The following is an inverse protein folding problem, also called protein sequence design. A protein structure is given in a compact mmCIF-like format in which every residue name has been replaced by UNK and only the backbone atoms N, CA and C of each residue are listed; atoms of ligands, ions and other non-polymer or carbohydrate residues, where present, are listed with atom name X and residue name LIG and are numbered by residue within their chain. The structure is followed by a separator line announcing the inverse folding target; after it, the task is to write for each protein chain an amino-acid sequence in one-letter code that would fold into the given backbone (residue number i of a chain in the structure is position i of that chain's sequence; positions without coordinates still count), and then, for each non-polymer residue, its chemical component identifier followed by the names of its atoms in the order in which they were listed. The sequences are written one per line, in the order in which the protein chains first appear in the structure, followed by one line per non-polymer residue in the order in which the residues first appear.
data_IF_411984437484
#
_entry.id   IF_411984437484
#
_cell.length_a   1.000
_cell.length_b   1.000
_cell.length_c   1.000
_cell.angle_alpha   90.00
_cell.angle_beta   90.00
_cell.angle_gamma   90.00
#
_symmetry.space_group_name_H-M   'P 1'
#
loop_
_entity.id
_entity.type
_entity.pdbx_description
1 polymer ?
#
# COMPACT_ATOMS: atom_id res chain seq x y z
N UNK A 1 -13.36 -3.20 37.76
CA UNK A 1 -13.90 -4.55 38.44
C UNK A 1 -13.46 -5.27 37.55
N UNK A 2 -13.29 -7.03 38.42
CA UNK A 2 -12.08 -7.79 37.50
C UNK A 2 -13.41 -8.23 36.84
N UNK A 3 -13.17 -8.57 35.51
CA UNK A 3 -13.52 -9.51 34.13
C UNK A 3 -13.23 -10.87 34.80
N UNK A 4 -14.26 -11.83 35.26
CA UNK A 4 -14.24 -13.00 35.92
C UNK A 4 -14.68 -14.14 34.39
N UNK A 5 -13.74 -14.88 33.64
CA UNK A 5 -13.91 -15.40 32.67
C UNK A 5 -14.39 -16.76 33.72
N UNK A 6 -15.67 -17.20 33.36
CA UNK A 6 -16.03 -18.47 33.66
C UNK A 6 -16.10 -19.29 33.13
N UNK A 7 -14.81 -20.35 33.01
CA UNK A 7 -15.15 -21.49 31.73
C UNK A 7 -16.19 -22.57 32.36
N UNK A 8 -17.30 -22.79 31.89
CA UNK A 8 -17.55 -23.58 32.17
C UNK A 8 -16.98 -25.59 31.71
N UNK A 9 -16.92 -26.34 32.87
CA UNK A 9 -16.65 -27.58 33.38
C UNK A 9 -17.03 -28.58 32.68
N UNK A 10 -17.24 -29.01 31.39
CA UNK A 10 -17.53 -30.40 31.05
C UNK A 10 -16.96 -31.70 31.17
N UNK A 11 -17.16 -32.25 32.67
CA UNK A 11 -16.19 -33.58 32.89
C UNK A 11 -17.32 -34.75 32.18
N UNK A 12 -15.96 -35.50 31.15
CA UNK A 12 -16.33 -36.60 30.64
C UNK A 12 -17.23 -37.14 30.62
N UNK A 13 -18.19 -37.60 29.86
CA UNK A 13 -19.05 -39.08 29.29
C UNK A 13 -18.73 -38.36 27.43
N UNK A 14 -18.45 -39.71 26.79
CA UNK A 14 -18.20 -40.48 25.69
C UNK A 14 -19.64 -40.24 24.84
N UNK A 15 -19.05 -39.88 23.39
CA UNK A 15 -19.79 -40.26 22.55
C UNK A 15 -18.05 -39.91 21.37
N UNK A 16 -17.73 -40.74 21.52
CA UNK A 16 -16.47 -40.60 19.95
C UNK A 16 -17.54 -40.76 18.52
N UNK A 17 -17.33 -40.02 17.39
CA UNK A 17 -17.35 -40.62 16.09
C UNK A 17 -15.99 -40.76 15.34
N UNK A 18 -14.99 -41.48 15.05
CA UNK A 18 -14.29 -42.02 14.44
C UNK A 18 -13.90 -41.50 12.96
N UNK A 19 -13.22 -40.63 12.73
CA UNK A 19 -13.06 -40.04 11.57
C UNK A 19 -11.93 -40.82 10.87
N UNK A 20 -11.91 -41.48 9.81
CA UNK A 20 -10.74 -42.18 9.57
C UNK A 20 -9.47 -41.35 9.10
N UNK A 21 -8.32 -41.72 9.04
CA UNK A 21 -7.30 -41.71 8.54
C UNK A 21 -6.34 -41.57 7.02
N UNK A 22 -6.57 -41.27 6.66
CA UNK A 22 -5.90 -40.59 4.85
C UNK A 22 -6.76 -39.69 4.58
N UNK A 23 -5.73 -38.91 3.68
CA UNK A 23 -4.45 -39.18 2.93
C UNK A 23 -3.91 -37.97 3.53
N UNK A 24 -2.23 -37.90 3.35
CA UNK A 24 -1.32 -36.75 2.96
C UNK A 24 -1.49 -37.01 1.82
N UNK A 25 -0.74 -35.97 0.84
CA UNK A 25 -0.21 -35.22 -0.37
C UNK A 25 -0.07 -33.92 -0.82
N UNK A 26 1.01 -33.35 -0.47
CA UNK A 26 1.79 -32.04 -1.50
C UNK A 26 1.93 -30.85 -0.97
N UNK A 27 2.74 -30.42 0.36
CA UNK A 27 4.30 -30.78 -0.33
C UNK A 27 4.86 -30.36 0.94
N UNK A 28 6.24 -30.87 1.42
CA UNK A 28 7.04 -30.57 2.26
C UNK A 28 7.94 -28.82 1.63
N UNK A 29 8.38 -28.18 2.42
CA UNK A 29 9.96 -28.38 3.39
C UNK A 29 9.73 -27.56 4.68
N UNK A 30 9.53 -27.74 6.06
CA UNK A 30 10.12 -26.91 6.66
C UNK A 30 9.59 -27.02 7.79
N UNK A 31 8.44 -27.84 8.16
CA UNK A 31 7.38 -27.73 9.50
C UNK A 31 7.93 -29.07 10.14
N UNK A 32 8.89 -28.73 11.01
CA UNK A 32 9.27 -29.63 12.13
C UNK A 32 8.59 -29.35 13.35
N UNK A 33 7.58 -30.15 13.88
CA UNK A 33 6.45 -29.94 15.23
C UNK A 33 7.75 -29.30 16.12
N UNK A 34 7.63 -28.30 16.54
CA UNK A 34 8.37 -28.04 17.81
C UNK A 34 7.62 -27.76 19.25
N UNK A 35 8.26 -28.42 19.83
CA UNK A 35 6.92 -28.40 21.31
C UNK A 35 7.35 -27.06 21.65
N UNK A 36 5.94 -26.50 22.57
CA UNK A 36 5.68 -25.43 22.78
C UNK A 36 6.59 -24.56 23.83
N UNK A 37 7.54 -25.27 24.50
CA UNK A 37 8.51 -24.98 25.38
C UNK A 37 9.43 -24.63 24.31
N UNK A 38 10.16 -25.53 23.18
CA UNK A 38 11.26 -24.93 22.48
C UNK A 38 10.75 -23.94 21.66
N UNK A 39 9.59 -24.10 21.05
CA UNK A 39 9.11 -22.05 21.04
C UNK A 39 9.56 -21.32 21.61
N UNK A 40 9.58 -21.52 22.87
CA UNK A 40 9.13 -20.11 24.42
C UNK A 40 10.74 -19.98 24.39
N UNK A 41 11.72 -21.16 24.33
CA UNK A 41 13.01 -21.15 24.29
C UNK A 41 13.95 -20.45 23.03
N UNK A 42 13.18 -20.94 21.54
CA UNK A 42 13.35 -20.30 20.58
C UNK A 42 13.06 -18.48 20.18
N UNK A 43 12.10 -17.86 21.27
CA UNK A 43 11.58 -16.74 21.40
C UNK A 43 12.62 -16.10 22.05
N UNK A 44 12.91 -16.50 23.04
CA UNK A 44 13.77 -16.16 24.78
C UNK A 44 14.78 -16.01 23.90
N UNK A 45 15.76 -16.62 23.21
CA UNK A 45 17.05 -16.28 22.53
C UNK A 45 17.37 -15.71 21.41
N UNK A 46 16.41 -14.75 20.99
CA UNK A 46 16.35 -14.42 19.85
C UNK A 46 17.85 -14.48 18.83
N UNK A 47 17.98 -14.96 17.96
CA UNK A 47 19.02 -14.97 16.59
C UNK A 47 19.14 -13.22 16.12
N UNK A 48 20.65 -13.08 16.46
CA UNK A 48 20.85 -11.33 15.84
C UNK A 48 20.53 -11.29 14.00
N UNK A 49 20.49 -12.47 13.65
CA UNK A 49 19.73 -12.56 12.40
C UNK A 49 18.74 -12.42 11.64
N UNK A 50 17.51 -12.35 10.87
CA UNK A 50 16.44 -11.94 10.40
C UNK A 50 16.08 -13.50 10.37
N UNK A 51 14.83 -14.09 11.11
CA UNK A 51 15.62 -15.75 10.75
C UNK A 51 14.41 -16.30 9.88
N UNK A 52 14.75 -16.65 8.79
CA UNK A 52 14.04 -16.70 7.30
C UNK A 52 12.47 -18.17 7.82
N UNK A 53 12.38 -18.35 8.71
CA UNK A 53 11.37 -19.14 9.57
C UNK A 53 10.25 -18.47 9.36
N UNK A 54 10.26 -17.31 9.48
CA UNK A 54 9.18 -16.36 10.11
C UNK A 54 8.79 -15.19 8.73
N UNK A 55 9.74 -14.81 7.63
CA UNK A 55 9.37 -14.43 6.71
C UNK A 55 8.66 -14.39 5.69
N UNK A 56 8.30 -15.49 5.22
CA UNK A 56 8.28 -16.14 3.88
C UNK A 56 6.78 -16.55 3.95
N UNK A 57 5.96 -16.43 5.26
CA UNK A 57 4.56 -16.65 5.39
C UNK A 57 3.60 -15.64 5.83
N UNK A 58 2.30 -15.23 5.70
CA UNK A 58 1.90 -14.25 6.06
C UNK A 58 0.73 -14.66 7.29
N UNK A 59 0.20 -14.24 7.89
CA UNK A 59 -0.76 -14.86 9.16
C UNK A 59 -1.54 -15.76 8.07
N UNK A 60 -1.91 -14.83 6.84
CA UNK A 60 -3.40 -15.58 6.34
C UNK A 60 -2.68 -17.02 5.25
N UNK A 61 -1.65 -16.71 4.83
CA UNK A 61 -1.20 -17.87 4.11
C UNK A 61 -1.05 -19.07 5.06
N UNK A 62 -0.52 -19.08 6.55
CA UNK A 62 -0.39 -19.94 7.48
C UNK A 62 -1.79 -20.42 7.90
N UNK A 63 -3.01 -19.88 7.45
CA UNK A 63 -4.64 -20.74 7.91
C UNK A 63 -4.98 -20.84 6.58
N UNK A 64 -4.78 -20.20 5.49
CA UNK A 64 -4.75 -21.07 4.14
C UNK A 64 -4.61 -22.54 4.17
N UNK A 65 -3.03 -22.83 4.75
CA UNK A 65 -2.46 -23.83 4.24
C UNK A 65 -2.92 -24.70 5.46
N UNK A 66 -3.69 -24.37 7.30
CA UNK A 66 -4.02 -25.04 8.21
C UNK A 66 -5.37 -25.92 7.62
N UNK A 67 -6.47 -24.59 7.00
CA UNK A 67 -7.64 -25.00 6.85
C UNK A 67 -7.28 -25.92 5.34
N UNK A 68 -6.61 -25.78 4.45
CA UNK A 68 -6.44 -26.39 3.10
C UNK A 68 -7.00 -25.73 1.85
N UNK A 69 -7.32 -24.46 2.60
CA UNK A 69 -8.04 -23.74 1.32
C UNK A 69 -9.07 -22.77 2.41
N UNK A 70 -10.24 -22.39 1.39
CA UNK A 70 -11.71 -21.58 2.27
C UNK A 70 -11.87 -22.19 3.63
N UNK A 71 -11.87 -21.13 4.39
CA UNK A 71 -12.29 -21.18 5.80
C UNK A 71 -13.56 -20.34 6.45
N UNK A 72 -13.95 -19.82 7.04
CA UNK A 72 -15.06 -19.38 8.38
C UNK A 72 -14.44 -19.24 9.43
N UNK A 73 -13.92 -17.50 9.93
CA UNK A 73 -13.50 -17.63 11.32
C UNK A 73 -14.66 -17.52 12.10
N UNK A 74 -14.42 -17.98 13.00
CA UNK A 74 -15.16 -18.27 14.10
C UNK A 74 -15.31 -16.90 15.25
N UNK A 75 -14.37 -16.67 15.32
CA UNK A 75 -14.07 -15.72 16.71
C UNK A 75 -13.74 -14.21 15.93
N UNK A 76 -14.09 -13.24 16.35
CA UNK A 76 -13.67 -11.87 16.00
C UNK A 76 -11.65 -11.31 16.18
N UNK A 77 -11.16 -12.73 16.64
CA UNK A 77 -9.79 -13.25 16.75
C UNK A 77 -9.51 -14.02 15.95
N UNK A 78 -8.04 -14.76 16.14
CA UNK A 78 -7.45 -16.11 15.79
C UNK A 78 -7.84 -17.26 17.34
N UNK A 79 -8.99 -17.97 17.11
CA UNK A 79 -9.44 -18.46 18.19
C UNK A 79 -10.09 -20.12 17.80
N UNK A 80 -10.66 -20.23 16.62
CA UNK A 80 -10.97 -21.17 15.98
C UNK A 80 -11.57 -20.92 14.92
N UNK A 81 -11.25 -21.80 13.79
CA UNK A 81 -11.37 -21.83 12.58
C UNK A 81 -12.42 -23.16 11.80
N UNK A 82 -13.27 -23.23 10.66
CA UNK A 82 -13.83 -23.88 9.97
C UNK A 82 -13.45 -23.82 8.87
N UNK A 83 -13.01 -25.41 8.03
CA UNK A 83 -12.35 -25.37 6.54
C UNK A 83 -14.01 -25.83 5.76
N UNK A 84 -13.69 -25.70 5.03
CA UNK A 84 -15.19 -26.10 4.09
C UNK A 84 -15.55 -27.73 3.93
N UNK A 85 -15.00 -28.20 4.68
CA UNK A 85 -15.06 -30.16 4.70
C UNK A 85 -15.98 -29.79 6.30
N UNK A 86 -15.93 -29.06 6.78
CA UNK A 86 -16.64 -29.10 8.30
C UNK A 86 -15.74 -29.12 9.39
N UNK A 87 -14.29 -29.33 9.07
CA UNK A 87 -13.57 -29.48 10.37
C UNK A 87 -13.07 -28.38 11.45
N UNK A 88 -13.66 -28.26 12.50
CA UNK A 88 -12.90 -27.15 13.33
C UNK A 88 -11.80 -27.53 13.72
N UNK A 89 -11.11 -26.32 13.46
CA UNK A 89 -9.41 -25.82 13.96
C UNK A 89 -9.50 -25.20 14.90
N UNK A 90 -9.05 -25.25 16.18
CA UNK A 90 -8.78 -24.39 17.12
C UNK A 90 -7.16 -24.64 16.96
N UNK A 91 -6.79 -22.29 16.50
CA UNK A 91 -5.74 -21.61 16.29
C UNK A 91 -5.93 -20.79 17.59
N UNK A 92 -4.20 -20.66 17.92
CA UNK A 92 -3.75 -19.56 18.58
C UNK A 92 -2.62 -18.30 18.04
N UNK A 93 -3.14 -17.41 18.03
CA UNK A 93 -1.81 -16.59 17.19
C UNK A 93 -1.11 -15.96 18.63
N UNK A 94 0.16 -15.96 18.71
CA UNK A 94 0.99 -15.54 19.89
C UNK A 94 2.05 -14.64 19.27
N UNK A 95 2.31 -12.95 19.65
CA UNK A 95 3.09 -12.57 19.55
C UNK A 95 4.79 -13.11 19.47
N UNK A 96 5.54 -12.83 18.40
CA UNK A 96 6.93 -13.16 19.08
C UNK A 96 8.00 -11.95 18.79
N UNK A 97 7.90 -11.03 17.66
CA UNK A 97 8.51 -9.75 18.10
C UNK A 97 7.73 -8.97 16.88
N UNK A 98 8.45 -7.60 17.39
CA UNK A 98 8.23 -6.49 15.90
C UNK A 98 9.76 -6.44 15.24
N UNK A 99 10.09 -6.37 14.13
CA UNK A 99 11.32 -6.36 13.66
C UNK A 99 11.46 -4.43 12.37
N UNK A 100 11.50 -3.51 12.79
CA UNK A 100 11.90 -2.52 11.70
C UNK A 100 12.82 -2.23 11.21
N UNK A 101 12.87 -2.35 10.15
CA UNK A 101 14.40 -1.79 9.11
C UNK A 101 14.47 -0.27 8.92
N UNK A 102 15.33 0.49 9.54
CA UNK A 102 15.89 1.73 9.21
C UNK A 102 16.44 2.54 8.84
N UNK A 103 16.50 3.22 8.05
CA UNK A 103 17.96 4.03 7.23
C UNK A 103 19.37 3.65 7.64
N UNK A 104 19.92 3.56 6.74
CA UNK A 104 21.48 3.48 7.19
C UNK A 104 22.03 4.42 8.02
N UNK A 105 22.68 4.58 9.15
CA UNK A 105 23.44 5.58 9.47
C UNK A 105 21.98 6.43 10.57
N UNK A 106 20.92 5.93 10.72
CA UNK A 106 19.95 6.82 11.69
C UNK A 106 19.85 5.69 12.70
N UNK A 107 20.67 5.23 13.46
CA UNK A 107 20.51 3.94 14.63
C UNK A 107 20.78 5.23 15.97
N UNK A 108 21.19 6.23 15.51
CA UNK A 108 21.58 6.82 17.30
C UNK A 108 20.72 8.08 16.81
N UNK A 109 19.48 8.40 16.40
CA UNK A 109 18.34 9.06 16.09
C UNK A 109 18.19 9.38 17.35
N UNK A 110 18.31 10.88 18.40
CA UNK A 110 17.22 10.27 19.50
C UNK A 110 15.66 9.83 19.75
N UNK A 111 15.05 9.72 18.90
CA UNK A 111 13.52 8.74 18.90
C UNK A 111 14.01 7.35 19.11
N UNK A 112 15.08 7.25 18.15
CA UNK A 112 15.52 5.50 18.73
C UNK A 112 16.08 5.05 19.95
N UNK A 113 17.32 6.03 20.05
CA UNK A 113 17.35 6.17 21.56
C UNK A 113 16.85 5.98 22.94
N UNK A 114 15.90 6.72 23.19
CA UNK A 114 14.35 6.77 23.57
C UNK A 114 14.00 5.28 23.79
N UNK A 115 13.41 4.77 22.72
CA UNK A 115 12.79 3.59 22.27
C UNK A 115 13.81 2.26 23.19
N UNK A 116 15.00 2.49 22.75
CA UNK A 116 16.33 1.84 23.12
C UNK A 116 16.67 1.78 25.20
N UNK A 117 15.93 2.84 25.48
CA UNK A 117 16.04 2.60 27.21
C UNK A 117 14.61 1.51 27.78
N UNK A 118 14.33 1.19 26.94
CA UNK A 118 13.24 -0.10 27.16
C UNK A 118 13.94 -1.82 27.20
N UNK A 119 14.25 -2.70 27.86
CA UNK A 119 14.88 -3.59 28.35
C UNK A 119 14.44 -4.83 27.13
N UNK A 120 13.57 -3.97 26.68
CA UNK A 120 12.68 -5.46 25.71
C UNK A 120 12.54 -4.64 24.20
N UNK A 121 13.77 -3.59 23.83
CA UNK A 121 14.15 -2.99 22.36
C UNK A 121 15.57 -3.04 22.35
N UNK A 122 15.90 -3.61 21.35
CA UNK A 122 17.25 -3.64 20.68
C UNK A 122 17.29 -3.05 19.18
N UNK A 123 18.30 -2.10 19.42
CA UNK A 123 18.67 -1.65 17.94
C UNK A 123 19.96 -2.52 17.59
N UNK A 124 20.07 -2.84 16.31
CA UNK A 124 21.24 -3.79 15.96
C UNK A 124 21.48 -3.20 14.08
N UNK A 125 22.32 -2.39 13.94
CA UNK A 125 22.25 -2.04 12.47
C UNK A 125 21.25 -1.02 11.85
N UNK A 126 20.83 -1.78 11.20
CA UNK A 126 19.59 -1.17 10.70
C UNK A 126 18.41 -1.45 11.14
N UNK A 127 18.60 -2.38 12.40
CA UNK A 127 17.02 -3.00 12.84
C UNK A 127 16.85 -2.37 14.48
N UNK A 128 15.41 -2.77 14.43
CA UNK A 128 14.97 -2.02 15.44
C UNK A 128 14.52 -3.12 16.40
N UNK A 129 14.82 -4.16 17.12
CA UNK A 129 13.92 -5.56 17.31
C UNK A 129 13.12 -5.13 18.77
N UNK A 130 11.68 -5.14 19.09
CA UNK A 130 10.86 -5.07 19.81
C UNK A 130 10.69 -6.30 20.29
N UNK A 131 10.63 -7.17 21.10
CA UNK A 131 10.98 -8.76 22.32
C UNK A 131 9.44 -8.52 22.84
N UNK A 132 8.86 -9.95 22.65
CA UNK A 132 7.74 -10.41 22.85
C UNK A 132 7.60 -10.12 24.04
N UNK A 133 7.72 -9.60 25.16
CA UNK A 133 7.59 -9.08 26.45
C UNK A 133 7.09 -8.00 26.38
N UNK A 134 7.16 -7.02 25.12
CA UNK A 134 6.44 -5.86 24.81
C UNK A 134 5.02 -6.12 24.39
N UNK A 135 4.51 -7.42 24.26
CA UNK A 135 3.24 -7.30 23.48
C UNK A 135 1.77 -7.15 24.15
N UNK A 136 2.12 -6.56 25.20
CA UNK A 136 0.70 -5.53 26.15
C UNK A 136 0.89 -4.55 25.12
N UNK A 137 2.02 -4.12 24.83
CA UNK A 137 2.39 -2.48 24.75
C UNK A 137 2.80 -2.25 23.12
N UNK A 138 2.77 -3.61 22.21
CA UNK A 138 3.39 -3.37 21.34
C UNK A 138 2.51 -2.39 20.05
N UNK A 139 1.26 -1.76 20.42
CA UNK A 139 0.96 -0.97 19.53
C UNK A 139 1.24 0.20 19.87
N UNK A 140 2.04 0.82 20.97
CA UNK A 140 2.71 2.16 21.27
C UNK A 140 3.92 2.06 20.16
N UNK A 141 4.88 0.50 20.60
CA UNK A 141 5.95 0.80 19.73
C UNK A 141 5.78 0.90 17.88
N UNK A 142 4.82 0.31 17.49
CA UNK A 142 4.53 0.52 16.41
C UNK A 142 3.86 1.87 15.83
N UNK A 143 3.19 2.34 16.75
CA UNK A 143 2.66 3.80 16.44
C UNK A 143 3.63 4.53 16.70
N UNK A 144 4.66 4.63 17.47
CA UNK A 144 6.36 5.29 17.40
C UNK A 144 6.85 5.27 16.22
N UNK A 145 7.24 4.00 15.38
CA UNK A 145 7.81 3.86 14.33
C UNK A 145 7.18 4.10 13.40
N UNK A 146 5.98 3.86 13.24
CA UNK A 146 5.75 3.70 12.07
C UNK A 146 5.32 5.52 11.52
N UNK A 147 5.34 6.27 12.46
CA UNK A 147 5.38 7.39 12.02
C UNK A 147 7.00 8.63 11.99
N UNK A 148 7.66 7.36 11.95
CA UNK A 148 9.09 8.17 11.90
C UNK A 148 9.63 8.14 10.55
N UNK A 149 10.28 8.79 9.54
CA UNK A 149 10.47 8.62 7.89
C UNK A 149 12.05 7.94 8.04
N UNK A 150 12.44 7.55 8.86
CA UNK A 150 13.61 6.48 9.03
C UNK A 150 13.02 5.34 8.70
N UNK A 151 12.37 5.44 9.34
CA UNK A 151 11.63 3.69 8.80
C UNK A 151 10.98 2.90 8.07
N UNK A 152 11.54 2.07 7.61
CA UNK A 152 11.29 1.68 5.72
C UNK A 152 10.34 0.40 6.11
N UNK A 153 10.63 -0.37 6.82
CA UNK A 153 9.75 -1.38 7.08
C UNK A 153 9.27 -1.57 8.94
N UNK A 154 8.21 -2.43 8.77
CA UNK A 154 8.42 -2.98 10.24
C UNK A 154 6.96 -4.11 9.98
N UNK A 155 7.55 -5.55 10.55
CA UNK A 155 7.30 -6.69 9.87
C UNK A 155 6.61 -6.87 11.71
N UNK A 156 5.76 -7.69 12.09
CA UNK A 156 5.23 -8.10 13.02
C UNK A 156 5.31 -10.07 13.24
N UNK A 157 6.24 -10.94 13.78
CA UNK A 157 6.38 -11.83 13.97
C UNK A 157 5.58 -12.86 14.93
N UNK A 158 5.38 -13.70 14.21
CA UNK A 158 4.26 -14.61 15.13
C UNK A 158 4.23 -16.11 15.19
N UNK A 159 3.96 -16.89 16.17
CA UNK A 159 3.79 -18.46 16.02
C UNK A 159 1.83 -18.47 16.00
N UNK A 160 1.83 -19.42 15.25
CA UNK A 160 0.53 -19.75 14.82
C UNK A 160 0.51 -20.86 15.55
N UNK A 161 -0.54 -21.49 16.59
CA UNK A 161 -0.67 -22.73 17.02
C UNK A 161 -1.84 -23.34 16.68
N UNK A 162 -1.93 -24.77 16.01
CA UNK A 162 -3.31 -25.49 15.54
C UNK A 162 -2.95 -26.82 16.68
N UNK A 163 -3.85 -26.50 17.57
CA UNK A 163 -4.34 -27.48 18.19
C UNK A 163 -5.14 -29.09 17.13
N UNK A 164 -4.37 -30.35 17.33
CA UNK A 164 -4.47 -31.42 16.38
C UNK A 164 -5.19 -32.15 17.36
N UNK A 165 -5.12 -32.38 18.66
CA UNK A 165 -5.67 -33.43 19.75
C UNK A 165 -6.84 -33.29 20.06
N UNK A 166 -7.46 -31.79 20.10
CA UNK A 166 -8.49 -31.82 20.83
C UNK A 166 -9.62 -31.56 20.03
N UNK A 167 -10.60 -31.98 20.94
CA UNK A 167 -12.27 -31.70 20.33
C UNK A 167 -12.62 -29.99 20.22
N UNK A 168 -12.67 -29.28 19.53
CA UNK A 168 -13.63 -27.93 19.44
C UNK A 168 -14.93 -28.43 19.12
N UNK A 169 -16.24 -27.77 19.72
CA UNK A 169 -17.47 -27.68 19.46
C UNK A 169 -17.73 -26.16 19.22
N UNK A 170 -18.81 -25.69 18.44
CA UNK A 170 -19.55 -24.85 18.32
C UNK A 170 -20.78 -24.71 19.34
N UNK A 171 -20.87 -23.70 20.68
CA UNK A 171 -21.97 -24.27 21.27
C UNK A 171 -23.01 -22.85 21.26
N UNK A 172 -22.59 -21.48 20.63
CA UNK A 172 -23.83 -21.00 19.81
C UNK A 172 -23.11 -19.59 19.20
N UNK A 173 -23.61 -18.21 19.53
CA UNK A 173 -23.06 -17.24 18.99
C UNK A 173 -23.86 -16.08 19.86
N UNK A 174 -22.86 -15.01 19.97
CA UNK A 174 -22.98 -13.88 20.14
C UNK A 174 -23.55 -12.63 19.19
N UNK A 175 -24.72 -11.97 19.64
CA UNK A 175 -25.17 -10.60 18.52
C UNK A 175 -25.34 -9.82 19.41
N UNK A 176 -24.71 -8.63 18.90
CA UNK A 176 -25.01 -7.46 19.64
C UNK A 176 -26.07 -6.39 18.26
N UNK A 177 -27.32 -6.93 18.25
CA UNK A 177 -27.94 -6.20 17.92
C UNK A 177 -29.39 -6.44 17.75
N UNK A 178 -30.47 -6.10 17.20
CA UNK A 178 -32.03 -6.62 17.30
C UNK A 178 -32.35 -7.51 17.11
N UNK A 179 -33.15 -7.92 17.71
CA UNK A 179 -33.66 -9.59 17.78
C UNK A 179 -33.87 -10.47 16.58
N UNK A 180 -32.88 -11.12 16.08
CA UNK A 180 -33.28 -11.61 14.38
C UNK A 180 -34.76 -12.30 15.08
N UNK A 181 -35.37 -12.66 13.88
CA UNK A 181 -36.81 -13.41 13.77
C UNK A 181 -36.67 -14.75 13.41
N UNK A 182 -37.76 -15.54 14.25
CA UNK A 182 -37.71 -16.90 13.96
C UNK A 182 -37.38 -17.15 12.68
N UNK A 183 -38.05 -16.24 11.58
CA UNK A 183 -38.55 -16.63 10.07
C UNK A 183 -37.07 -16.15 9.19
N UNK A 184 -35.91 -15.51 10.34
CA UNK A 184 -34.80 -15.52 9.71
C UNK A 184 -33.99 -16.22 10.56
N UNK A 185 -33.81 -16.63 11.21
CA UNK A 185 -33.15 -18.30 11.58
C UNK A 185 -33.56 -19.49 11.19
N UNK A 186 -34.56 -19.62 10.37
CA UNK A 186 -34.98 -20.43 9.78
C UNK A 186 -34.10 -20.54 8.36
N UNK A 187 -33.94 -19.39 7.88
CA UNK A 187 -32.74 -19.91 6.82
C UNK A 187 -32.07 -20.53 6.91
N UNK A 188 -31.44 -20.77 8.26
CA UNK A 188 -29.90 -21.64 8.33
C UNK A 188 -30.14 -23.14 8.74
N UNK A 189 -30.62 -23.60 8.22
CA UNK A 189 -31.60 -24.79 9.04
C UNK A 189 -30.28 -25.96 9.86
N UNK A 190 -29.10 -26.08 8.94
CA UNK A 190 -28.13 -26.92 9.16
C UNK A 190 -27.51 -26.43 10.70
N UNK A 191 -27.37 -25.11 11.20
CA UNK A 191 -27.07 -24.59 12.49
C UNK A 191 -28.50 -24.64 13.41
N UNK A 192 -29.70 -25.12 13.02
CA UNK A 192 -30.50 -25.63 14.16
C UNK A 192 -30.91 -24.39 15.05
N UNK A 193 -30.74 -23.26 14.72
CA UNK A 193 -30.94 -22.14 15.21
C UNK A 193 -32.10 -21.65 16.21
N UNK A 194 -31.70 -21.08 17.86
CA UNK A 194 -32.88 -20.90 18.52
C UNK A 194 -32.65 -20.07 19.78
N UNK A 195 -33.33 -19.23 19.87
CA UNK A 195 -33.56 -17.92 21.35
C UNK A 195 -33.02 -18.40 22.69
N UNK A 196 -32.12 -18.25 23.29
CA UNK A 196 -31.79 -18.46 24.43
C UNK A 196 -31.89 -17.10 25.77
N UNK A 197 -32.98 -18.02 26.55
CA UNK A 197 -33.37 -17.08 27.54
C UNK A 197 -32.15 -16.96 28.63
N UNK A 198 -31.29 -17.94 28.70
CA UNK A 198 -30.56 -18.15 30.25
C UNK A 198 -29.92 -16.89 30.02
N UNK A 199 -29.25 -16.86 28.86
CA UNK A 199 -27.69 -15.68 28.67
C UNK A 199 -28.21 -14.32 28.29
N UNK A 200 -29.38 -13.84 27.91
CA UNK A 200 -29.67 -12.20 27.12
C UNK A 200 -29.59 -11.70 28.83
N UNK A 201 -28.72 -10.66 28.90
CA UNK A 201 -28.82 -9.91 29.89
C UNK A 201 -29.42 -8.13 29.22
N UNK A 202 -30.34 -7.34 30.22
CA UNK A 202 -30.60 -6.06 29.79
C UNK A 202 -29.79 -5.10 29.29
N UNK A 203 -28.41 -4.99 28.77
CA UNK A 203 -27.85 -4.17 28.43
C UNK A 203 -27.09 -4.73 27.14
N UNK A 204 -26.96 -5.63 26.75
CA UNK A 204 -26.07 -6.02 25.84
C UNK A 204 -26.24 -7.89 25.19
N UNK A 205 -26.49 -8.31 24.18
CA UNK A 205 -26.07 -9.51 22.91
C UNK A 205 -28.00 -10.15 23.67
N UNK A 206 -28.16 -10.82 22.28
CA UNK A 206 -28.97 -12.07 21.71
C UNK A 206 -28.10 -13.06 21.78
N UNK A 207 -28.45 -14.37 22.58
CA UNK A 207 -27.96 -15.47 22.45
C UNK A 207 -28.46 -16.39 22.07
N UNK A 208 -28.02 -16.62 20.60
CA UNK A 208 -28.44 -17.94 19.78
C UNK A 208 -27.79 -18.91 19.79
N UNK A 209 -28.30 -20.20 20.43
CA UNK A 209 -27.60 -21.22 20.50
C UNK A 209 -27.96 -22.66 19.24
N UNK A 210 -27.09 -23.92 18.98
CA UNK A 210 -27.18 -24.66 18.34
C UNK A 210 -27.97 -25.91 19.04
N UNK A 211 -28.99 -25.78 17.94
CA UNK A 211 -29.95 -26.96 18.36
C UNK A 211 -30.22 -28.35 18.14
N UNK A 212 -29.12 -28.72 17.00
CA UNK A 212 -29.34 -29.84 16.22
C UNK A 212 -27.94 -30.62 16.06
N UNK A 213 -27.36 -31.80 16.30
CA UNK A 213 -26.30 -32.05 16.56
C UNK A 213 -26.34 -33.42 15.13
N UNK A 214 -27.21 -33.26 14.39
CA UNK A 214 -27.05 -34.14 13.29
C UNK A 214 -27.13 -33.83 12.02
N UNK A 215 -26.82 -32.51 12.00
CA UNK A 215 -26.19 -32.36 10.40
C UNK A 215 -25.05 -32.33 9.84
N UNK A 216 -24.83 -32.40 8.74
CA UNK A 216 -23.82 -32.63 8.24
C UNK A 216 -22.68 -31.51 8.62
N UNK A 217 -21.64 -31.54 8.85
CA UNK A 217 -20.11 -30.59 8.92
C UNK A 217 -20.36 -29.64 7.67
N UNK A 218 -20.29 -29.96 6.63
CA UNK A 218 -20.03 -28.81 5.68
C UNK A 218 -21.40 -28.12 5.47
N UNK A 219 -22.58 -28.51 5.24
CA UNK A 219 -23.63 -28.16 5.52
C UNK A 219 -23.70 -26.74 6.82
N UNK A 220 -23.11 -27.49 7.70
CA UNK A 220 -23.09 -26.43 9.44
C UNK A 220 -21.88 -25.18 8.94
N UNK A 221 -20.27 -25.84 7.96
CA UNK A 221 -20.07 -24.25 7.23
C UNK A 221 -20.49 -23.45 5.96
N UNK A 222 -21.59 -23.97 5.59
CA UNK A 222 -22.02 -23.31 4.94
C UNK A 222 -23.03 -22.85 5.05
N UNK A 223 -23.88 -22.36 6.17
CA UNK A 223 -24.58 -22.17 7.47
C UNK A 223 -24.14 -20.90 7.75
N UNK A 224 -22.88 -21.51 8.48
CA UNK A 224 -22.09 -20.25 9.39
C UNK A 224 -21.75 -19.51 7.97
N UNK A 225 -21.10 -19.76 6.75
CA UNK A 225 -20.43 -18.62 6.23
C UNK A 225 -21.75 -17.44 5.65
N UNK A 226 -22.91 -17.88 5.26
CA UNK A 226 -24.07 -17.13 5.04
C UNK A 226 -24.46 -16.12 6.13
N UNK A 227 -24.11 -16.98 7.19
CA UNK A 227 -25.15 -15.89 8.13
C UNK A 227 -23.91 -15.33 8.91
N UNK A 228 -22.39 -15.19 9.13
CA UNK A 228 -21.73 -14.17 9.25
C UNK A 228 -21.64 -12.68 7.84
N UNK A 229 -21.80 -13.43 6.86
CA UNK A 229 -22.45 -12.65 5.48
C UNK A 229 -23.90 -11.28 5.92
N UNK A 230 -24.58 -12.53 6.07
CA UNK A 230 -25.49 -11.33 6.58
C UNK A 230 -25.64 -10.95 7.54
N UNK A 231 -25.44 -10.95 8.97
CA UNK A 231 -24.91 -10.38 9.90
C UNK A 231 -23.75 -10.48 10.38
N UNK A 232 -22.71 -9.29 9.67
CA UNK A 232 -21.15 -9.22 9.92
C UNK A 232 -20.74 -8.88 11.23
N UNK A 233 -21.65 -8.54 12.38
CA UNK A 233 -21.32 -8.29 14.08
C UNK A 233 -21.69 -9.41 14.77
N UNK A 234 -22.57 -10.72 14.10
CA UNK A 234 -22.18 -12.25 14.62
C UNK A 234 -21.00 -12.71 15.07
N UNK A 235 -20.57 -13.20 16.92
CA UNK A 235 -19.54 -13.52 17.06
C UNK A 235 -19.77 -15.05 17.93
N UNK A 236 -18.97 -16.11 17.51
CA UNK A 236 -19.36 -17.50 17.49
C UNK A 236 -18.89 -17.86 19.29
N UNK A 237 -19.92 -18.56 19.76
CA UNK A 237 -18.96 -19.26 20.90
C UNK A 237 -18.63 -20.55 20.30
N UNK A 238 -17.37 -21.05 20.80
CA UNK A 238 -16.63 -21.99 20.86
C UNK A 238 -15.70 -22.84 21.83
N UNK A 239 -16.34 -23.92 22.28
CA UNK A 239 -15.88 -24.12 23.42
C UNK A 239 -15.18 -25.61 22.80
N UNK A 240 -13.76 -26.01 23.65
CA UNK A 240 -12.69 -26.92 23.74
C UNK A 240 -12.65 -27.90 24.77
N UNK A 241 -11.86 -29.03 24.94
CA UNK A 241 -11.49 -29.43 26.18
C UNK A 241 -10.59 -28.66 27.20
N UNK A 242 -10.43 -29.12 28.44
CA UNK A 242 -9.18 -28.78 29.14
C UNK A 242 -7.93 -29.19 28.44
N UNK A 243 -7.91 -29.90 28.02
CA UNK A 243 -6.52 -30.32 27.23
C UNK A 243 -5.95 -29.44 26.27
N UNK A 244 -7.17 -28.41 25.63
CA UNK A 244 -6.62 -27.66 24.59
C UNK A 244 -5.30 -26.75 24.23
N UNK A 245 -4.54 -26.87 23.68
CA UNK A 245 -2.73 -26.32 22.97
C UNK A 245 -1.88 -27.21 24.01
N UNK A 246 -2.25 -28.20 24.01
CA UNK A 246 -0.94 -29.01 25.25
C UNK A 246 -0.52 -29.99 23.81
N UNK A 247 -1.25 -30.47 22.94
CA UNK A 247 -0.48 -30.80 21.49
C UNK A 247 -1.02 -30.26 20.70
N UNK A 248 0.13 -28.96 19.91
CA UNK A 248 -0.32 -28.45 19.38
C UNK A 248 1.21 -28.54 17.98
N UNK A 249 0.83 -28.08 16.55
CA UNK A 249 1.31 -28.36 15.43
C UNK A 249 1.44 -26.02 15.55
N UNK A 250 2.96 -26.27 15.36
CA UNK A 250 3.53 -24.64 15.56
C UNK A 250 3.84 -24.25 13.85
N UNK A 251 3.30 -22.91 13.58
CA UNK A 251 3.72 -22.01 12.43
C UNK A 251 3.90 -21.22 12.65
N UNK A 252 4.77 -20.86 11.74
CA UNK A 252 5.52 -19.03 11.81
C UNK A 252 5.34 -18.35 10.64
N UNK A 253 5.26 -17.03 10.90
CA UNK A 253 4.68 -16.35 9.91
C UNK A 253 4.73 -14.75 10.59
N UNK A 254 4.66 -13.81 9.66
CA UNK A 254 4.84 -12.00 9.58
C UNK A 254 3.67 -11.61 9.28
N UNK A 255 3.70 -10.44 9.98
CA UNK A 255 2.00 -9.57 8.90
C UNK A 255 2.82 -8.04 9.28
N UNK A 256 2.99 -7.87 7.95
CA UNK A 256 3.54 -6.36 7.97
C UNK A 256 2.73 -5.14 8.09
N UNK A 257 3.33 -4.39 8.98
CA UNK A 257 2.65 -2.78 9.07
C UNK A 257 3.46 -2.04 8.27
N UNK A 258 2.48 -1.02 7.42
CA UNK A 258 2.79 -0.88 6.37
C UNK A 258 2.87 0.80 7.05
N UNK A 259 4.15 1.29 6.28
CA UNK A 259 4.73 2.47 6.79
C UNK A 259 4.53 3.34 5.53
N UNK A 260 4.92 4.37 5.53
CA UNK A 260 4.36 5.83 4.37
C UNK A 260 6.14 5.38 4.02
N UNK A 261 6.61 4.81 2.98
CA UNK A 261 7.66 4.51 2.40
C UNK A 261 8.12 5.48 1.13
N UNK A 262 9.14 5.02 0.74
CA UNK A 262 9.41 5.75 -0.78
C UNK A 262 8.88 5.51 -2.04
N UNK A 263 8.30 5.50 -2.45
CA UNK A 263 7.47 4.92 -3.61
C UNK A 263 8.51 4.46 -4.75
N UNK A 264 8.57 3.56 -5.00
CA UNK A 264 9.28 2.66 -6.09
C UNK A 264 10.72 2.10 -5.02
N UNK A 265 10.67 1.91 -4.13
CA UNK A 265 11.69 1.54 -3.16
C UNK A 265 10.99 0.19 -2.77
N UNK A 266 11.68 -0.73 -3.65
CA UNK A 266 11.06 -2.04 -3.77
C UNK A 266 11.72 -3.15 -2.96
N UNK A 267 13.10 -2.84 -3.02
CA UNK A 267 14.25 -3.53 -2.16
C UNK A 267 13.91 -3.18 -0.76
N UNK A 268 13.36 -2.38 0.06
CA UNK A 268 13.92 -1.07 0.87
C UNK A 268 15.04 -0.94 1.61
N UNK A 269 15.84 -0.43 0.48
CA UNK A 269 17.33 0.22 0.93
C UNK A 269 16.78 1.77 1.57
N UNK A 270 16.02 2.18 1.23
CA UNK A 270 15.93 3.92 1.21
C UNK A 270 15.80 4.81 -0.02
N UNK A 271 16.26 4.09 -0.81
CA UNK A 271 16.82 4.84 -2.02
C UNK A 271 15.96 3.93 -3.43
N UNK A 272 15.66 4.69 -4.17
CA UNK A 272 15.23 4.42 -5.73
C UNK A 272 16.06 3.96 -6.34
N UNK A 273 16.60 2.72 -6.88
CA UNK A 273 17.20 3.05 -7.96
C UNK A 273 17.32 1.89 -9.15
N UNK A 274 18.16 1.53 -9.44
CA UNK A 274 17.91 0.40 -10.67
C UNK A 274 17.68 -1.14 -9.89
N UNK A 275 18.18 -1.18 -8.64
CA UNK A 275 18.04 -2.49 -7.84
C UNK A 275 16.15 -2.75 -7.91
N UNK A 276 15.38 -1.58 -7.77
CA UNK A 276 14.36 -2.21 -7.10
C UNK A 276 13.20 -3.04 -8.45
N UNK A 277 13.73 -1.93 -9.48
CA UNK A 277 12.97 -2.85 -10.91
C UNK A 277 13.57 -4.17 -11.11
N UNK A 278 14.94 -4.52 -10.62
CA UNK A 278 15.61 -5.88 -10.40
C UNK A 278 14.74 -6.59 -9.41
N UNK A 279 14.12 -6.60 -8.68
CA UNK A 279 13.70 -6.72 -7.16
C UNK A 279 12.46 -7.12 -7.91
N UNK A 280 11.40 -6.81 -8.28
CA UNK A 280 10.15 -6.56 -8.62
C UNK A 280 10.51 -7.62 -9.93
N UNK A 281 11.37 -7.98 -10.91
CA UNK A 281 11.60 -8.47 -12.14
C UNK A 281 11.71 -9.84 -11.69
N UNK A 282 12.44 -9.90 -10.60
CA UNK A 282 13.12 -11.33 -9.56
C UNK A 282 11.76 -11.84 -9.37
N UNK A 283 11.04 -11.10 -8.49
CA UNK A 283 10.26 -11.93 -7.82
C UNK A 283 8.80 -12.20 -8.46
N UNK A 284 9.10 -11.53 -10.02
CA UNK A 284 8.23 -11.78 -10.92
C UNK A 284 8.45 -13.49 -11.79
N UNK A 285 9.79 -13.21 -12.13
CA UNK A 285 10.23 -14.19 -12.65
C UNK A 285 10.81 -15.69 -12.02
N UNK A 286 11.17 -15.39 -10.66
CA UNK A 286 11.03 -16.67 -9.70
C UNK A 286 10.26 -16.78 -8.72
N UNK A 287 9.07 -16.44 -8.29
CA UNK A 287 8.23 -16.25 -7.06
C UNK A 287 9.24 -17.01 -6.20
N UNK A 288 9.46 -18.20 -5.94
CA UNK A 288 9.49 -19.24 -4.88
C UNK A 288 10.54 -19.00 -4.78
N UNK A 289 11.76 -18.35 -5.05
CA UNK A 289 12.99 -17.34 -4.50
C UNK A 289 12.99 -15.96 -4.28
N UNK A 290 12.36 -15.06 -5.06
CA UNK A 290 12.39 -13.87 -4.95
C UNK A 290 11.20 -13.23 -4.86
N UNK A 291 9.83 -14.42 -4.56
CA UNK A 291 8.12 -13.36 -3.82
C UNK A 291 8.25 -13.51 -3.09
N UNK A 292 7.16 -13.00 -2.35
CA UNK A 292 6.30 -12.78 -0.77
C UNK A 292 7.28 -13.73 -0.34
N UNK A 293 7.03 -15.61 -0.60
CA UNK A 293 7.12 -16.33 0.00
C UNK A 293 9.02 -16.81 -0.02
N UNK A 294 9.58 -16.13 -0.90
CA UNK A 294 11.13 -16.51 -0.67
C UNK A 294 11.86 -15.80 0.21
N UNK A 295 12.76 -16.49 0.58
CA UNK A 295 13.73 -16.03 1.94
C UNK A 295 14.71 -14.69 1.08
N UNK A 296 14.81 -14.67 0.07
CA UNK A 296 15.52 -13.48 -0.62
C UNK A 296 14.66 -12.83 -1.14
N UNK A 297 13.05 -12.78 -0.75
CA UNK A 297 12.03 -12.26 -1.48
C UNK A 297 11.71 -10.47 -1.34
N UNK A 298 11.07 -10.14 -2.26
CA UNK A 298 10.45 -9.15 -2.08
C UNK A 298 9.34 -8.80 -0.81
N UNK A 299 9.67 -8.10 0.12
CA UNK A 299 8.77 -8.22 1.36
C UNK A 299 7.12 -6.97 0.86
N UNK A 300 6.23 -7.19 1.67
CA UNK A 300 4.93 -7.06 1.54
C UNK A 300 5.17 -5.43 1.68
N UNK A 301 5.87 -4.53 2.27
CA UNK A 301 5.87 -3.17 1.96
C UNK A 301 7.24 -2.88 0.93
N UNK A 302 7.57 -3.34 0.28
CA UNK A 302 8.26 -3.94 -0.41
C UNK A 302 7.41 -3.96 -1.68
N UNK A 303 6.44 -4.52 -2.10
CA UNK A 303 5.20 -4.59 -2.94
C UNK A 303 4.59 -3.41 -2.70
N UNK A 304 3.83 -2.92 -1.59
CA UNK A 304 3.20 -1.52 -1.68
C UNK A 304 4.08 -0.82 -2.30
N UNK A 305 5.56 -0.76 -2.07
CA UNK A 305 6.40 1.13 -2.43
C UNK A 305 6.75 0.45 -4.21
N UNK A 306 6.44 -0.53 -4.22
CA UNK A 306 6.39 -0.84 -6.04
C UNK A 306 5.35 -0.80 -6.87
N UNK A 307 4.21 -1.10 -6.20
CA UNK A 307 2.98 -1.12 -6.85
C UNK A 307 2.08 0.26 -6.84
N UNK A 308 2.55 0.75 -7.98
CA UNK A 308 2.30 2.42 -7.83
C UNK A 308 0.47 2.83 -8.51
N UNK A 309 0.16 1.57 -9.39
CA UNK A 309 -1.17 1.91 -9.53
C UNK A 309 -2.48 0.92 -8.83
N UNK A 310 -2.00 0.50 -8.19
CA UNK A 310 -2.75 -0.86 -7.30
C UNK A 310 -3.17 -1.85 -7.60
N UNK A 311 -2.56 -2.31 -8.84
CA UNK A 311 -3.34 -3.53 -9.53
C UNK A 311 -2.21 -4.91 -9.38
N UNK A 312 -1.05 -4.72 -7.96
CA UNK A 312 -0.50 -5.45 -7.64
C UNK A 312 0.90 -4.94 -8.61
N UNK A 313 2.18 -5.94 -8.27
CA UNK A 313 3.24 -5.70 -8.75
C UNK A 313 3.12 -6.14 -10.32
N UNK A 314 3.58 -5.45 -11.25
CA UNK A 314 4.25 -6.20 -12.42
C UNK A 314 5.25 -5.65 -13.23
N UNK A 315 5.39 -5.98 -14.38
CA UNK A 315 6.94 -5.62 -15.09
C UNK A 315 6.64 -4.16 -15.84
N UNK A 316 5.31 -3.34 -15.37
CA UNK A 316 5.11 -2.02 -16.09
C UNK A 316 5.73 -1.25 -14.74
N UNK A 317 5.45 -1.38 -13.53
CA UNK A 317 6.17 -1.11 -12.23
C UNK A 317 7.73 -0.99 -12.47
N UNK A 318 8.48 -2.11 -12.62
CA UNK A 318 9.95 -1.95 -13.39
C UNK A 318 10.28 -1.29 -13.74
N UNK A 319 9.33 -1.29 -15.53
CA UNK A 319 9.78 -0.17 -16.20
C UNK A 319 9.41 1.07 -15.60
N UNK A 320 8.17 1.40 -14.81
CA UNK A 320 8.09 2.75 -14.50
C UNK A 320 9.15 3.33 -13.56
N UNK A 321 9.79 2.94 -12.73
CA UNK A 321 10.88 2.90 -11.90
C UNK A 321 12.36 3.30 -12.94
N UNK A 322 12.52 2.03 -14.12
CA UNK A 322 13.57 2.92 -15.15
C UNK A 322 13.06 3.93 -15.62
N UNK A 323 12.14 4.35 -16.17
CA UNK A 323 11.43 5.54 -16.59
C UNK A 323 11.55 6.98 -15.64
N UNK A 324 11.48 6.51 -14.49
CA UNK A 324 11.71 7.92 -13.16
C UNK A 324 13.06 8.08 -13.37
N UNK A 325 13.96 6.60 -13.14
CA UNK A 325 15.42 7.10 -12.81
C UNK A 325 16.15 7.94 -14.62
N UNK A 326 15.73 7.43 -15.36
CA UNK A 326 16.00 7.69 -16.50
C UNK A 326 15.23 9.70 -16.77
N UNK A 327 14.61 9.68 -16.00
CA UNK A 327 13.64 10.97 -15.90
C UNK A 327 12.50 11.20 -17.25
N UNK A 328 12.19 9.69 -17.41
CA UNK A 328 10.97 9.92 -19.04
C UNK A 328 9.71 9.82 -18.51
N UNK A 329 9.14 9.44 -17.19
CA UNK A 329 8.33 10.13 -16.67
C UNK A 329 7.90 11.37 -16.20
N UNK A 330 8.74 12.59 -16.09
CA UNK A 330 7.98 13.70 -15.95
C UNK A 330 8.64 13.91 -17.52
N UNK A 331 8.87 13.55 -18.56
CA UNK A 331 9.04 13.90 -20.02
C UNK A 331 8.14 13.04 -21.14
N UNK A 332 7.07 12.92 -20.48
CA UNK A 332 5.64 12.63 -21.62
C UNK A 332 5.52 14.07 -22.29
N UNK A 333 6.15 15.09 -21.78
CA UNK A 333 6.44 16.53 -22.30
C UNK A 333 7.20 16.13 -23.77
N UNK A 334 7.18 15.55 -24.21
CA UNK A 334 7.29 15.44 -25.75
C UNK A 334 8.34 16.92 -25.99
N UNK A 335 9.45 16.58 -26.38
CA UNK A 335 10.20 17.93 -26.94
C UNK A 335 9.15 17.94 -28.29
N UNK A 336 8.28 18.81 -28.43
CA UNK A 336 7.46 18.82 -29.43
C UNK A 336 8.46 19.43 -30.13
N UNK A 337 8.66 18.82 -31.88
CA UNK A 337 9.26 19.42 -32.77
C UNK A 337 8.51 20.78 -33.29
N UNK A 338 7.57 21.55 -32.37
CA UNK A 338 6.95 22.63 -32.46
C UNK A 338 6.56 22.90 -30.81
N UNK A 339 7.33 23.67 -30.48
CA UNK A 339 6.96 23.81 -28.70
C UNK A 339 6.26 25.26 -28.82
N UNK A 340 5.69 25.82 -29.79
CA UNK A 340 5.32 26.92 -30.14
C UNK A 340 4.00 26.60 -31.00
N UNK A 341 3.36 25.35 -31.25
CA UNK A 341 2.02 25.31 -31.76
C UNK A 341 2.18 25.96 -33.51
N UNK A 342 2.86 26.01 -34.08
CA UNK A 342 3.23 26.86 -35.25
C UNK A 342 2.85 25.91 -36.17
N UNK A 343 2.35 24.50 -36.81
CA UNK A 343 2.94 24.08 -37.40
C UNK A 343 1.31 23.45 -37.85
N UNK A 344 0.34 23.44 -36.86
CA UNK A 344 -0.76 23.48 -37.68
C UNK A 344 -1.44 25.18 -37.62
N UNK A 345 -2.12 25.40 -38.93
CA UNK A 345 -2.13 26.13 -39.87
C UNK A 345 -2.90 27.12 -39.26
N UNK A 346 -3.52 26.80 -37.45
CA UNK A 346 -4.76 27.65 -37.55
C UNK A 346 -4.61 29.37 -36.46
N UNK A 347 -3.29 29.63 -37.06
CA UNK A 347 -2.71 30.84 -36.45
C UNK A 347 -4.03 32.24 -36.86
N UNK A 348 -4.55 32.73 -36.17
CA UNK A 348 -5.91 33.40 -36.26
C UNK A 348 -5.18 35.02 -36.87
N UNK A 349 -4.31 35.21 -35.65
CA UNK A 349 -3.93 36.62 -35.70
C UNK A 349 -2.29 36.97 -34.74
N UNK A 350 -1.46 37.70 -35.25
CA UNK A 350 -0.38 38.11 -34.18
C UNK A 350 -0.81 39.96 -34.00
N UNK A 351 -0.39 39.97 -32.97
CA UNK A 351 -0.76 41.15 -32.12
C UNK A 351 0.33 41.80 -31.03
N UNK A 352 0.80 43.26 -31.42
CA UNK A 352 2.06 44.01 -31.02
C UNK A 352 1.54 44.50 -29.53
N UNK A 353 2.35 44.25 -28.50
CA UNK A 353 2.29 44.86 -27.16
C UNK A 353 3.67 45.80 -26.65
N UNK A 354 3.84 46.16 -25.79
CA UNK A 354 2.33 46.94 -24.83
C UNK A 354 1.71 48.34 -25.73
N UNK A 355 0.01 48.49 -25.88
CA UNK A 355 0.41 49.76 -25.84
C UNK A 355 -1.19 50.08 -25.15
N UNK A 356 -1.70 50.95 -24.36
CA UNK A 356 -2.45 51.66 -23.46
C UNK A 356 -3.70 50.88 -24.10
N UNK A 357 -4.16 49.73 -23.68
CA UNK A 357 -5.21 48.61 -23.42
C UNK A 357 -6.29 49.03 -24.47
N UNK A 358 -6.65 49.97 -25.42
CA UNK A 358 -7.49 50.35 -26.40
C UNK A 358 -7.73 50.28 -27.94
N UNK A 359 -6.39 50.01 -28.38
CA UNK A 359 -6.21 49.28 -29.89
C UNK A 359 -4.49 49.03 -30.24
N UNK A 360 -4.71 47.96 -29.79
CA UNK A 360 -3.05 47.29 -30.43
C UNK A 360 -3.15 46.78 -31.70
N UNK A 361 -2.93 47.56 -32.21
CA UNK A 361 -2.57 47.23 -34.30
C UNK A 361 -2.32 45.44 -34.16
N UNK A 362 -2.83 45.42 -35.22
CA UNK A 362 -2.91 43.76 -36.06
C UNK A 362 -1.76 43.86 -36.31
N UNK A 363 -1.05 42.81 -36.48
CA UNK A 363 -0.12 42.78 -37.86
C UNK A 363 -1.05 42.30 -39.54
N UNK A 364 -0.01 42.54 -39.96
CA UNK A 364 -0.63 42.50 -41.42
C UNK A 364 -0.56 41.06 -41.75
N UNK A 365 -1.69 39.81 -42.41
CA UNK A 365 -1.47 38.72 -42.46
C UNK A 365 0.25 38.79 -43.14
N UNK A 366 0.81 39.06 -43.99
CA UNK A 366 1.59 38.94 -44.37
C UNK A 366 3.01 39.11 -43.23
N UNK A 367 2.80 40.12 -42.70
CA UNK A 367 4.19 40.35 -41.29
C UNK A 367 3.67 39.17 -40.46
N UNK A 368 2.59 38.68 -40.09
CA UNK A 368 1.95 38.05 -39.04
C UNK A 368 2.49 36.56 -39.83
N UNK A 369 2.43 36.39 -41.02
CA UNK A 369 3.35 35.24 -41.81
C UNK A 369 5.16 34.91 -41.59
N UNK A 370 5.53 36.41 -41.62
CA UNK A 370 6.79 36.59 -41.86
C UNK A 370 7.26 36.15 -40.28
N UNK A 371 6.63 37.16 -39.08
CA UNK A 371 7.35 36.56 -37.56
C UNK A 371 6.99 35.16 -37.26
N UNK A 372 6.03 34.43 -37.74
CA UNK A 372 5.67 33.29 -37.75
C UNK A 372 6.69 31.92 -38.79
N UNK A 373 7.23 32.53 -39.60
CA UNK A 373 8.19 31.50 -40.08
C UNK A 373 9.29 31.53 -39.50
N UNK A 374 9.98 33.20 -38.97
CA UNK A 374 11.16 33.46 -37.87
C UNK A 374 11.42 32.18 -36.78
N UNK A 375 9.72 32.33 -36.31
CA UNK A 375 9.76 32.09 -34.46
C UNK A 375 9.77 30.16 -34.86
N UNK A 376 9.20 29.75 -36.31
CA UNK A 376 9.33 28.03 -36.67
C UNK A 376 11.24 28.03 -36.75
N UNK A 377 11.83 28.92 -36.86
CA UNK A 377 13.46 28.34 -37.04
C UNK A 377 14.35 28.86 -35.91
N UNK A 378 13.39 29.15 -34.88
CA UNK A 378 14.24 28.83 -33.76
C UNK A 378 14.85 27.93 -32.91
N UNK A 379 15.91 27.78 -32.54
CA UNK A 379 16.42 26.59 -31.22
C UNK A 379 16.02 27.00 -30.23
N UNK A 380 15.12 26.24 -29.47
CA UNK A 380 14.23 26.60 -28.10
C UNK A 380 14.75 25.35 -27.00
N UNK A 381 15.33 25.87 -25.82
CA UNK A 381 15.57 25.09 -25.00
C UNK A 381 14.98 25.61 -23.47
N UNK A 382 14.00 24.20 -23.11
CA UNK A 382 13.44 24.55 -21.61
C UNK A 382 14.35 24.97 -20.61
N UNK A 383 13.35 26.41 -20.19
CA UNK A 383 14.09 26.90 -18.66
C UNK A 383 14.07 26.23 -17.94
N UNK A 384 15.30 25.76 -17.25
CA UNK A 384 15.28 25.04 -16.20
C UNK A 384 15.28 25.65 -14.71
N UNK A 385 16.01 26.85 -14.70
CA UNK A 385 15.59 28.03 -13.48
C UNK A 385 16.79 29.44 -13.85
N UNK A 386 15.99 30.12 -12.98
CA UNK A 386 16.30 31.99 -13.61
C UNK A 386 15.21 32.24 -15.01
N UNK A 387 13.94 32.61 -14.39
CA UNK A 387 13.34 33.25 -15.04
C UNK A 387 13.12 34.13 -13.64
N UNK A 388 13.04 35.20 -14.81
CA UNK A 388 13.17 37.28 -13.66
C UNK A 388 11.64 37.14 -13.43
N UNK A 389 11.44 37.53 -12.42
CA UNK A 389 10.05 38.04 -12.14
C UNK A 389 9.37 38.60 -12.67
N UNK A 390 8.73 38.50 -13.50
CA UNK A 390 7.94 39.65 -14.67
C UNK A 390 6.52 40.04 -13.69
N UNK A 391 6.09 39.99 -12.34
CA UNK A 391 5.24 40.53 -11.70
C UNK A 391 5.39 42.15 -11.11
N UNK A 392 7.10 42.06 -11.88
CA UNK A 392 7.12 44.20 -11.04
C UNK A 392 7.53 44.76 -12.10
N UNK A 393 6.93 44.23 -13.15
CA UNK A 393 7.55 44.73 -14.74
C UNK A 393 6.57 46.23 -14.76
N UNK A 394 7.24 47.29 -14.63
CA UNK A 394 6.39 48.35 -14.57
C UNK A 394 6.68 48.78 -16.61
N UNK A 395 5.60 48.56 -17.64
CA UNK A 395 5.45 49.09 -18.53
C UNK A 395 5.80 50.67 -18.52
N UNK A 396 7.22 51.11 -18.83
CA UNK A 396 7.53 52.30 -18.42
C UNK A 396 8.07 52.60 -19.58
N UNK A 397 8.23 52.02 -21.06
CA UNK A 397 8.66 52.57 -22.30
C UNK A 397 8.13 51.80 -23.51
N UNK A 398 7.51 52.65 -24.44
CA UNK A 398 7.21 52.35 -25.91
C UNK A 398 7.70 51.00 -26.59
N UNK A 399 9.09 50.80 -25.69
CA UNK A 399 10.33 49.96 -26.88
C UNK A 399 10.11 48.52 -26.31
N UNK A 400 9.59 47.56 -25.59
CA UNK A 400 9.18 46.57 -25.65
C UNK A 400 8.75 45.74 -26.56
N UNK A 401 9.36 44.82 -27.41
CA UNK A 401 9.23 44.26 -28.76
C UNK A 401 8.13 43.42 -28.48
N UNK A 402 7.62 43.27 -27.58
CA UNK A 402 6.72 41.80 -26.87
C UNK A 402 5.96 41.94 -28.12
N UNK A 403 4.79 40.53 -28.07
CA UNK A 403 3.63 40.63 -29.25
C UNK A 403 3.10 38.92 -28.43
N UNK A 404 1.86 39.11 -29.28
CA UNK A 404 0.68 37.90 -28.73
C UNK A 404 0.44 37.41 -29.85
N UNK A 405 0.88 36.26 -30.19
CA UNK A 405 0.28 35.12 -30.92
C UNK A 405 -1.14 34.40 -30.68
N UNK A 406 -2.03 34.51 -31.70
CA UNK A 406 -3.63 34.43 -31.04
C UNK A 406 -4.25 33.50 -32.22
N UNK A 407 -4.17 32.13 -31.41
CA UNK A 407 -4.81 30.64 -32.14
C UNK A 407 -6.42 30.97 -32.57
N UNK A 408 -6.84 29.97 -33.61
CA UNK A 408 -8.16 29.88 -33.71
C UNK A 408 -8.92 29.78 -33.12
N UNK A 409 -9.01 29.03 -31.42
CA UNK A 409 -9.09 27.96 -30.05
C UNK A 409 -9.48 29.49 -29.67
N UNK A 410 -8.94 30.50 -29.49
CA UNK A 410 -8.60 31.71 -28.85
C UNK A 410 -7.28 31.45 -27.74
N UNK A 411 -6.75 30.48 -27.84
CA UNK A 411 -5.29 30.13 -27.15
C UNK A 411 -4.44 31.48 -27.35
N UNK A 412 -3.21 31.44 -26.21
CA UNK A 412 -2.07 32.30 -26.84
C UNK A 412 -0.98 32.44 -26.63
N UNK A 413 -0.15 32.42 -27.49
CA UNK A 413 1.50 32.64 -27.00
C UNK A 413 2.01 34.20 -26.86
N UNK A 414 2.59 34.45 -25.44
CA UNK A 414 3.10 35.15 -25.03
C UNK A 414 4.51 35.68 -25.51
N UNK A 415 4.73 36.50 -26.31
CA UNK A 415 6.67 36.43 -26.86
C UNK A 415 6.70 37.81 -25.96
N UNK A 416 7.82 37.31 -24.79
CA UNK A 416 8.53 39.05 -23.92
C UNK A 416 10.11 38.84 -24.78
N UNK A 417 10.43 39.81 -25.43
CA UNK A 417 11.51 40.30 -26.11
C UNK A 417 11.86 41.77 -25.06
N UNK A 418 12.29 40.91 -23.76
CA UNK A 418 12.78 42.03 -23.11
C UNK A 418 14.54 41.87 -22.33
N UNK A 419 15.44 42.43 -22.71
CA UNK A 419 16.92 41.65 -22.07
C UNK A 419 17.16 40.54 -22.73
N UNK A 420 16.27 40.06 -23.37
CA UNK A 420 17.07 38.87 -24.41
C UNK A 420 17.10 37.48 -23.84
N UNK A 421 15.81 36.60 -24.43
CA UNK A 421 16.36 35.01 -24.34
C UNK A 421 14.99 34.09 -24.43
N UNK A 422 13.94 34.34 -23.88
CA UNK A 422 12.92 33.81 -23.48
C UNK A 422 11.46 33.99 -24.20
N UNK A 423 10.60 32.75 -24.44
CA UNK A 423 9.71 32.58 -24.92
C UNK A 423 8.71 31.87 -23.97
N UNK A 424 7.36 32.27 -23.39
CA UNK A 424 6.50 31.38 -23.22
C UNK A 424 5.64 30.56 -23.85
N UNK A 425 5.28 29.08 -23.94
CA UNK A 425 4.38 28.60 -24.61
C UNK A 425 2.88 28.33 -23.58
N UNK A 426 1.71 27.58 -24.60
CA UNK A 426 0.84 28.25 -24.29
C UNK A 426 0.42 27.03 -22.90
N UNK A 427 1.50 26.03 -22.91
CA UNK A 427 1.19 25.22 -21.51
C UNK A 427 1.75 25.50 -20.27
N UNK A 428 2.78 27.14 -20.46
CA UNK A 428 2.61 27.80 -19.24
C UNK A 428 4.54 27.53 -19.38
N UNK A 429 5.11 26.73 -19.76
CA UNK A 429 6.53 26.32 -19.90
C UNK A 429 7.44 27.92 -20.77
N UNK A 430 8.82 28.18 -20.14
CA UNK A 430 9.50 28.68 -20.29
C UNK A 430 10.59 28.54 -21.67
N UNK A 431 11.13 28.90 -22.26
CA UNK A 431 11.74 28.33 -23.61
C UNK A 431 13.11 29.60 -23.81
N UNK A 432 14.17 28.74 -23.61
CA UNK A 432 15.57 29.67 -24.05
C UNK A 432 15.45 30.30 -25.62
N UNK A 433 15.84 31.03 -26.11
CA UNK A 433 16.50 31.45 -27.79
C UNK A 433 17.88 31.12 -27.89
N UNK A 434 18.62 30.96 -28.50
CA UNK A 434 19.92 30.79 -28.67
C UNK A 434 20.08 32.69 -28.94
N UNK A 435 21.08 33.03 -28.03
CA UNK A 435 21.10 34.74 -28.12
C UNK A 435 21.66 35.29 -29.25
N UNK A 436 22.28 34.40 -30.57
CA UNK A 436 22.10 34.93 -31.67
C UNK A 436 20.58 35.10 -32.61
N UNK A 437 20.26 34.17 -32.59
CA UNK A 437 18.84 33.60 -33.26
C UNK A 437 17.93 35.15 -32.67
N UNK A 438 18.39 35.05 -30.99
CA UNK A 438 17.53 36.19 -30.07
C UNK A 438 17.55 37.73 -31.16
N UNK A 439 18.58 38.14 -31.52
CA UNK A 439 19.47 39.33 -31.72
C UNK A 439 18.65 39.33 -33.10
N UNK A 440 18.48 38.59 -33.63
CA UNK A 440 17.65 38.45 -35.78
C UNK A 440 16.16 38.82 -35.52
N UNK A 441 16.02 38.11 -34.22
CA UNK A 441 14.16 38.42 -33.91
C UNK A 441 13.74 39.46 -33.77
N UNK A 442 14.71 40.21 -32.92
CA UNK A 442 14.42 41.46 -32.31
C UNK A 442 14.69 42.85 -33.30
N UNK A 443 16.06 42.32 -34.13
CA UNK A 443 16.02 43.59 -35.39
C UNK A 443 14.89 43.39 -36.32
N UNK A 444 14.54 41.71 -36.74
CA UNK A 444 13.77 42.28 -37.31
C UNK A 444 12.29 42.93 -37.07
N UNK A 445 11.36 42.20 -35.73
CA UNK A 445 10.51 43.14 -35.44
C UNK A 445 10.46 44.18 -35.22
N UNK A 446 11.73 44.66 -34.88
CA UNK A 446 11.29 46.16 -34.50
C UNK A 446 11.75 46.73 -35.62
N UNK A 447 12.10 46.04 -37.08
CA UNK A 447 12.13 47.05 -38.20
C UNK A 447 10.55 47.11 -38.75
N UNK A 448 9.78 45.89 -38.22
CA UNK A 448 8.47 46.07 -38.88
C UNK A 448 7.76 46.58 -38.05
N UNK A 449 7.77 46.88 -36.47
CA UNK A 449 7.62 47.59 -35.85
C UNK A 449 7.54 49.16 -36.33
N UNK A 450 8.90 49.42 -36.36
CA UNK A 450 9.24 51.00 -36.53
C UNK A 450 8.66 51.16 -38.05
N UNK A 451 8.09 50.72 -39.29
CA UNK A 451 7.43 50.78 -40.24
C UNK A 451 6.04 51.35 -39.83
N UNK A 452 5.93 51.10 -39.18
CA UNK A 452 4.13 50.57 -38.27
C UNK A 452 3.76 52.22 -37.57
N UNK A 453 4.92 52.53 -36.43
CA UNK A 453 5.11 53.49 -35.83
C UNK A 453 5.91 55.05 -36.36
N UNK A 454 5.62 54.64 -37.52
CA UNK A 454 6.14 56.28 -38.34
C UNK A 454 5.23 56.38 -38.72
#
# INVERSE_FOLDING_TARGET
MKKMYISIVLTAAMTAAMIPNSVLAGGDMTKTPIDLQDYYDSVENFSKEEIPKYKCLTVDDVLGDINGGEYVSLSTGLGSTMDEKGKLHKIDKQFSAAVAKIKAGTESKPAFEELAKSPLVVIDGQYIIIRRGAAENIDKYVDILKNDPDVLSIDLDYGIYEDTANYVSIEGFFYDGEKLTDEFLAEFPALALKHSDNWSTEAHDYFVVFGGRDSDPVDIYRDIVKFKETVPSIDVCAISTCLAMMKADMYFCHEPVYVDGLGGDANIDGVMDISDSVMIMQSIANPDKYGLRGEDGITGQGVKNADSDGNGITNADALAIQKKLLRLDENAATISSDPLGLSDENVSKVVALPSPIEIAPEFTETDAEAIINQLKNLTLTPAVQDIPDTTSIQFTSLKSYDFRIVYENNENVMVHLHGYDYLKANDGTWYKIDEAEAKVLEGFIGDLLNKRYQ
#
